data_IF_185134404059
#
_entry.id   IF_185134404059
#
_cell.length_a   1.000
_cell.length_b   1.000
_cell.length_c   1.000
_cell.angle_alpha   90.00
_cell.angle_beta   90.00
_cell.angle_gamma   90.00
#
_symmetry.space_group_name_H-M   'P 1'
#
loop_
_entity.id
_entity.type
_entity.pdbx_description
1 polymer ?
#
# COMPACT_ATOMS: atom_id res chain seq x y z
N UNK A 1 -19.36 -10.01 -17.43
CA UNK A 1 -18.34 -10.11 -17.40
C UNK A 1 -18.04 -8.78 -16.49
N UNK A 2 -17.63 -8.90 -14.86
CA UNK A 2 -17.84 -7.26 -14.20
C UNK A 2 -17.04 -7.76 -13.26
N UNK A 3 -15.33 -7.82 -13.29
CA UNK A 3 -14.77 -7.49 -11.82
C UNK A 3 -14.73 -6.27 -11.66
N UNK A 4 -15.60 -6.31 -9.80
CA UNK A 4 -15.00 -5.89 -8.77
C UNK A 4 -13.76 -5.03 -8.34
N UNK A 5 -13.47 -3.64 -7.97
CA UNK A 5 -14.78 -2.63 -7.38
C UNK A 5 -15.53 -1.93 -8.50
N UNK A 6 -16.62 -1.46 -8.14
CA UNK A 6 -17.56 -0.80 -9.02
C UNK A 6 -17.22 0.59 -8.70
N UNK A 7 -16.12 1.02 -7.65
CA UNK A 7 -15.80 2.29 -7.51
C UNK A 7 -14.52 1.91 -7.22
N UNK A 8 -14.35 3.31 -7.16
CA UNK A 8 -12.38 3.95 -7.14
C UNK A 8 -12.38 3.13 -5.64
N UNK A 9 -10.76 2.91 -5.82
CA UNK A 9 -10.14 2.33 -4.20
C UNK A 9 -9.03 2.91 -4.45
N UNK A 10 -8.14 2.18 -3.32
CA UNK A 10 -6.46 2.69 -3.57
C UNK A 10 -5.49 1.16 -3.80
N UNK A 11 -4.78 1.79 -5.08
CA UNK A 11 -3.39 0.57 -5.02
C UNK A 11 -2.23 1.44 -3.72
N UNK A 12 -2.14 0.19 -2.83
CA UNK A 12 -1.18 0.22 -2.08
C UNK A 12 -0.03 -0.29 -2.73
N UNK A 13 1.12 0.32 -3.03
CA UNK A 13 2.83 -0.03 -3.35
C UNK A 13 3.56 -0.15 -1.90
N UNK A 14 4.41 -1.29 -1.71
CA UNK A 14 5.57 -1.20 -0.62
C UNK A 14 6.60 -0.72 -1.46
N UNK A 15 7.44 -0.28 -1.39
CA UNK A 15 9.36 -0.45 -1.44
C UNK A 15 9.20 -0.44 -3.43
N UNK A 16 8.28 -0.30 -4.08
CA UNK A 16 8.01 -0.35 -5.35
C UNK A 16 8.54 -1.72 -5.70
N UNK A 17 7.99 -3.07 -4.74
CA UNK A 17 8.06 -4.29 -4.89
C UNK A 17 7.40 -4.50 -6.80
N UNK A 18 7.60 -6.22 -6.85
CA UNK A 18 6.45 -5.92 -8.54
C UNK A 18 4.88 -6.36 -7.70
N UNK A 19 4.29 -6.37 -6.88
CA UNK A 19 3.23 -6.80 -6.10
C UNK A 19 2.55 -5.48 -5.82
N UNK A 20 1.49 -5.23 -6.00
CA UNK A 20 0.37 -4.41 -4.65
C UNK A 20 -0.72 -5.09 -4.26
N UNK A 21 -1.83 -4.39 -3.38
CA UNK A 21 -2.90 -4.92 -3.24
C UNK A 21 -3.82 -3.24 -3.85
N UNK A 22 -5.07 -3.61 -3.88
CA UNK A 22 -6.42 -3.02 -3.53
C UNK A 22 -6.67 -2.98 -2.25
N UNK A 23 -7.07 -1.68 -1.68
CA UNK A 23 -7.85 -1.16 -0.97
C UNK A 23 -8.83 -0.15 -1.46
N UNK A 24 -10.21 -1.05 -1.04
CA UNK A 24 -11.58 -0.99 -1.59
C UNK A 24 -12.63 -0.43 0.15
N UNK A 25 -11.75 -0.59 0.96
CA UNK A 25 -12.62 -0.59 2.46
C UNK A 25 -12.81 1.30 2.43
N UNK A 26 -12.56 2.09 2.25
CA UNK A 26 -13.08 3.43 2.31
C UNK A 26 -13.09 3.76 4.26
N UNK A 27 -12.03 2.92 5.06
CA UNK A 27 -11.79 3.25 6.21
C UNK A 27 -10.82 3.97 6.26
N UNK A 28 -10.19 4.91 5.79
CA UNK A 28 -9.06 5.62 5.59
C UNK A 28 -7.65 4.90 6.53
N UNK A 29 -7.53 3.62 6.47
CA UNK A 29 -6.51 3.08 7.51
C UNK A 29 -5.97 2.07 6.60
N UNK A 30 -4.72 2.27 6.50
CA UNK A 30 -3.64 1.17 5.87
C UNK A 30 -2.70 0.20 6.94
N UNK A 31 -2.96 -0.67 6.88
CA UNK A 31 -1.98 -1.39 7.95
C UNK A 31 -1.41 -2.45 7.62
N UNK A 32 0.04 -2.06 7.87
CA UNK A 32 1.02 -2.63 7.33
C UNK A 32 2.19 -3.49 8.36
N UNK A 33 2.52 -4.88 8.20
CA UNK A 33 3.27 -5.82 9.25
C UNK A 33 4.60 -5.91 8.92
N UNK A 34 5.27 -6.93 9.16
CA UNK A 34 6.56 -7.36 8.66
C UNK A 34 7.75 -6.63 8.37
N UNK A 35 7.50 -5.55 7.80
CA UNK A 35 8.98 -5.33 7.01
C UNK A 35 10.22 -4.84 7.93
N UNK A 36 11.05 -5.09 7.52
CA UNK A 36 12.57 -5.33 7.93
C UNK A 36 12.83 -4.10 8.89
N UNK A 37 13.52 -3.93 9.25
CA UNK A 37 14.71 -2.95 9.72
C UNK A 37 15.13 -2.38 8.76
N UNK A 38 15.24 -1.15 8.42
CA UNK A 38 15.66 0.30 7.40
C UNK A 38 14.99 1.16 6.83
N UNK A 39 15.10 1.81 5.69
CA UNK A 39 13.91 2.56 5.05
C UNK A 39 13.17 1.81 3.99
N UNK A 40 11.73 2.45 4.52
CA UNK A 40 10.48 1.78 3.41
C UNK A 40 9.84 3.09 3.12
N UNK A 41 9.02 2.46 1.93
CA UNK A 41 8.45 3.46 1.34
C UNK A 41 6.97 3.34 0.66
N UNK A 42 5.70 3.70 1.48
CA UNK A 42 4.47 3.14 0.79
C UNK A 42 3.48 4.25 -0.25
N UNK A 43 3.44 3.80 -1.14
CA UNK A 43 3.02 4.65 -2.31
C UNK A 43 1.67 4.64 -1.96
N UNK A 44 -0.01 5.07 -1.95
CA UNK A 44 -0.98 5.07 -2.49
C UNK A 44 -1.47 5.95 -3.38
N UNK A 45 -2.00 5.12 -3.85
CA UNK A 45 -2.11 5.89 -5.44
C UNK A 45 -4.16 5.65 -5.22
N UNK A 46 -4.70 6.68 -5.88
CA UNK A 46 -6.08 6.80 -6.17
C UNK A 46 -6.82 6.24 -7.15
N UNK A 47 -7.41 5.09 -8.07
CA UNK A 47 -7.66 4.52 -9.62
C UNK A 47 -8.95 4.42 -9.26
N UNK A 48 -9.48 4.76 -10.75
CA UNK A 48 -10.88 4.32 -10.71
C UNK A 48 -11.27 3.01 -11.18
N UNK A 49 -12.62 2.57 -11.42
CA UNK A 49 -13.13 1.43 -11.61
C UNK A 49 -12.30 0.90 -12.20
N UNK A 50 -11.63 1.05 -13.42
CA UNK A 50 -10.51 -0.17 -14.69
C UNK A 50 -9.45 0.28 -14.03
N UNK A 51 -9.20 0.29 -12.86
CA UNK A 51 -7.42 0.43 -12.15
C UNK A 51 -6.58 1.73 -13.04
N UNK A 52 -7.20 2.68 -13.54
CA UNK A 52 -6.44 3.46 -13.93
C UNK A 52 -6.17 4.58 -12.94
N UNK A 53 -5.28 5.01 -12.88
CA UNK A 53 -5.04 6.53 -12.05
C UNK A 53 -5.00 7.81 -12.44
N UNK A 54 -6.15 8.07 -11.15
CA UNK A 54 -6.49 9.09 -11.02
C UNK A 54 -5.35 10.38 -11.24
N UNK A 55 -4.99 11.51 -12.14
CA UNK A 55 -4.23 12.45 -12.38
C UNK A 55 -3.78 13.24 -11.41
N UNK A 56 -2.39 13.42 -10.25
CA UNK A 56 -2.35 13.43 -9.57
C UNK A 56 -2.66 13.44 -8.32
N UNK A 57 -3.37 12.37 -8.39
CA UNK A 57 -3.95 11.72 -6.44
C UNK A 57 -2.70 10.21 -6.38
N UNK A 58 -2.11 10.62 -6.14
CA UNK A 58 -0.67 9.82 -5.71
C UNK A 58 -0.06 10.17 -4.63
N UNK A 59 0.00 9.57 -3.75
CA UNK A 59 1.24 10.03 -2.70
C UNK A 59 1.96 9.07 -1.84
N UNK A 60 3.05 9.45 -2.05
CA UNK A 60 4.24 8.40 -0.94
C UNK A 60 4.55 8.84 0.09
N UNK A 61 4.64 7.93 1.50
CA UNK A 61 4.96 8.00 2.55
C UNK A 61 6.19 7.40 2.62
N UNK A 62 7.34 7.63 3.74
CA UNK A 62 8.65 7.36 3.97
C UNK A 62 8.99 7.53 5.13
N UNK A 63 9.40 6.38 5.47
CA UNK A 63 9.96 5.79 7.36
C UNK A 63 10.80 5.15 7.12
N UNK A 64 11.37 4.86 8.21
CA UNK A 64 12.30 4.02 8.80
C UNK A 64 11.89 3.31 9.76
N UNK A 65 12.46 2.05 9.87
CA UNK A 65 11.84 0.71 10.97
C UNK A 65 13.14 0.83 11.55
N UNK A 66 13.41 1.37 12.58
CA UNK A 66 14.76 1.19 13.70
C UNK A 66 15.27 -0.04 14.10
N UNK A 67 16.58 0.36 14.42
CA UNK A 67 17.18 -1.33 14.05
C UNK A 67 17.00 -2.42 15.44
N UNK A 68 16.83 -3.22 15.30
CA UNK A 68 16.37 -4.26 16.69
C UNK A 68 14.77 -4.05 16.82
N UNK A 69 14.02 -3.18 15.65
CA UNK A 69 12.38 -3.46 16.23
C UNK A 69 11.81 -4.47 15.01
N UNK A 70 12.57 -5.35 14.58
CA UNK A 70 12.14 -6.61 13.78
C UNK A 70 11.55 -7.44 14.67
N UNK A 71 10.22 -7.69 14.40
CA UNK A 71 9.27 -9.12 14.99
C UNK A 71 10.47 -10.34 15.00
N UNK A 72 11.16 -10.62 16.09
CA UNK A 72 11.37 -12.00 16.45
C UNK A 72 10.58 -13.02 15.78
N UNK A 73 10.00 -13.63 14.70
CA UNK A 73 9.78 -14.52 14.60
C UNK A 73 10.30 -15.59 15.00
N UNK A 74 9.93 -16.04 16.39
CA UNK A 74 10.70 -17.09 16.77
C UNK A 74 9.84 -18.34 16.13
N UNK A 75 10.58 -18.83 16.05
CA UNK A 75 10.77 -20.43 15.08
C UNK A 75 9.59 -21.14 15.74
#
# INVERSE_FOLDING_TARGET
MGVSPRVGHLHVHVDDVGWWWADPSGINTVDIAGLSEGPHKVRLELVNANHEPFPGQSRTVTFTIPKGASLSLAR
#
